data_IF_667924376838
#
_entry.id   IF_667924376838
#
_cell.length_a   1.000
_cell.length_b   1.000
_cell.length_c   1.000
_cell.angle_alpha   90.00
_cell.angle_beta   90.00
_cell.angle_gamma   90.00
#
_symmetry.space_group_name_H-M   'P 1'
#
loop_
_entity.id
_entity.type
_entity.pdbx_description
1 polymer ?
#
# COMPACT_ATOMS: atom_id res chain seq x y z
N UNK A 1 36.94 14.80 76.01
CA UNK A 1 37.52 13.22 76.43
C UNK A 1 37.06 12.73 74.69
N UNK A 2 37.70 12.15 74.06
CA UNK A 2 37.83 11.00 72.88
C UNK A 2 36.69 11.63 71.64
N UNK A 3 37.44 11.61 70.46
CA UNK A 3 37.88 10.43 69.04
C UNK A 3 36.13 9.80 69.36
N UNK A 4 35.77 8.95 68.15
CA UNK A 4 36.18 8.89 66.65
C UNK A 4 34.82 8.38 65.46
N UNK A 5 35.04 8.71 64.44
CA UNK A 5 35.94 8.25 63.06
C UNK A 5 35.73 9.44 61.93
N UNK A 6 35.77 8.31 61.71
CA UNK A 6 35.60 8.75 59.41
C UNK A 6 34.53 7.92 58.73
N UNK A 7 33.62 8.33 57.95
CA UNK A 7 33.31 8.29 56.19
C UNK A 7 32.86 6.77 55.99
N UNK A 8 31.57 6.92 55.16
CA UNK A 8 31.66 6.37 54.10
C UNK A 8 30.04 6.17 53.61
N UNK A 9 29.25 6.37 52.49
CA UNK A 9 29.79 6.03 50.83
C UNK A 9 28.79 5.02 50.70
N UNK A 10 27.13 5.27 50.63
CA UNK A 10 26.57 4.38 49.76
C UNK A 10 25.54 4.98 48.27
N UNK A 11 25.17 5.18 47.58
CA UNK A 11 24.39 5.40 46.70
C UNK A 11 24.12 4.00 46.29
N UNK A 12 22.81 3.45 46.15
CA UNK A 12 22.10 3.04 44.79
C UNK A 12 20.42 3.14 45.72
N UNK A 13 19.60 3.01 44.30
CA UNK A 13 19.72 2.28 42.87
C UNK A 13 18.78 2.56 41.87
N UNK A 14 19.12 2.98 40.48
CA UNK A 14 18.43 3.05 39.84
C UNK A 14 17.26 2.39 39.49
N UNK A 15 15.84 2.61 39.36
CA UNK A 15 14.81 1.98 38.91
C UNK A 15 14.78 2.11 37.51
N UNK A 16 15.38 1.04 36.53
CA UNK A 16 15.65 0.86 35.35
C UNK A 16 13.60 -0.17 35.51
N UNK A 17 12.60 0.36 34.36
CA UNK A 17 11.55 -0.38 34.49
C UNK A 17 12.34 -1.65 33.37
N UNK A 18 11.63 -2.69 33.34
CA UNK A 18 12.33 -4.04 32.61
C UNK A 18 11.19 -3.51 31.41
N UNK A 19 12.07 -3.51 30.12
CA UNK A 19 11.46 -3.86 28.32
C UNK A 19 11.06 -5.30 28.46
N UNK A 20 10.49 -5.60 28.04
CA UNK A 20 9.86 -7.07 27.93
C UNK A 20 9.97 -6.77 26.44
N UNK A 21 11.45 -7.44 26.18
CA UNK A 21 11.04 -7.91 25.01
C UNK A 21 10.18 -8.84 24.21
N UNK A 22 9.54 -8.26 23.70
CA UNK A 22 8.19 -9.40 22.96
C UNK A 22 9.25 -10.12 21.65
N UNK A 23 9.53 -11.19 21.96
CA UNK A 23 10.15 -12.23 20.72
C UNK A 23 9.19 -13.00 20.16
N UNK A 24 9.18 -12.32 18.94
CA UNK A 24 8.01 -13.03 18.21
C UNK A 24 8.69 -14.49 17.30
N UNK A 25 7.70 -15.34 17.58
CA UNK A 25 8.41 -16.80 17.00
C UNK A 25 8.53 -16.92 15.90
N UNK A 26 9.96 -17.57 15.03
CA UNK A 26 10.54 -17.72 14.26
C UNK A 26 9.34 -18.64 13.04
N UNK A 27 8.71 -17.84 11.97
CA UNK A 27 7.77 -18.59 11.35
C UNK A 27 8.55 -20.05 10.66
N UNK A 28 7.74 -20.94 10.24
CA UNK A 28 8.19 -22.37 9.83
C UNK A 28 8.64 -22.16 8.51
N UNK A 29 9.38 -22.47 7.84
CA UNK A 29 9.68 -22.56 6.71
C UNK A 29 8.84 -23.48 5.66
N UNK A 30 7.78 -22.15 5.01
CA UNK A 30 6.70 -22.87 3.96
C UNK A 30 7.34 -23.32 2.69
N UNK A 31 6.98 -25.11 3.14
CA UNK A 31 6.63 -25.50 1.55
C UNK A 31 6.12 -24.81 0.14
N UNK A 32 6.41 -24.85 -0.16
CA UNK A 32 5.34 -24.19 -1.79
C UNK A 32 4.28 -24.48 -1.70
N UNK A 33 3.37 -23.21 -2.53
CA UNK A 33 2.48 -24.00 -2.05
C UNK A 33 1.53 -24.49 -3.80
N UNK A 34 0.37 -25.33 -3.67
CA UNK A 34 -0.13 -26.29 -4.72
C UNK A 34 -0.12 -24.97 -6.30
N UNK A 35 -0.50 -23.76 -6.31
CA UNK A 35 -0.29 -23.11 -7.18
C UNK A 35 0.65 -22.46 -8.20
N UNK A 36 2.30 -22.54 -6.94
CA UNK A 36 3.61 -22.09 -7.36
C UNK A 36 3.88 -23.17 -8.31
N UNK A 37 3.45 -24.29 -8.38
CA UNK A 37 3.91 -25.68 -9.47
C UNK A 37 3.93 -25.80 -10.74
N UNK A 38 2.37 -24.58 -11.05
CA UNK A 38 2.08 -24.35 -12.35
C UNK A 38 3.26 -23.63 -13.72
N UNK A 39 3.40 -22.07 -13.30
CA UNK A 39 4.23 -21.59 -13.91
C UNK A 39 5.23 -22.52 -14.89
N UNK A 40 4.88 -22.35 -16.30
CA UNK A 40 5.78 -22.61 -17.16
C UNK A 40 7.22 -21.70 -17.20
N UNK A 41 8.16 -23.48 -16.85
CA UNK A 41 9.94 -22.68 -17.16
C UNK A 41 9.87 -22.08 -18.19
N UNK A 42 10.56 -20.92 -17.47
CA UNK A 42 11.21 -20.52 -18.69
C UNK A 42 12.74 -20.73 -19.74
N UNK A 43 11.87 -21.57 -20.53
CA UNK A 43 13.31 -21.76 -21.72
C UNK A 43 14.14 -20.43 -21.97
N UNK A 44 15.37 -21.26 -22.01
CA UNK A 44 16.17 -20.00 -22.25
C UNK A 44 16.52 -20.14 -23.90
N UNK A 45 15.97 -19.32 -24.79
CA UNK A 45 16.18 -19.23 -26.11
C UNK A 45 17.16 -17.92 -26.06
N UNK A 46 18.58 -18.42 -26.98
CA UNK A 46 19.39 -17.28 -26.91
C UNK A 46 19.22 -17.06 -28.71
N UNK A 47 18.76 -15.81 -28.93
CA UNK A 47 18.80 -15.66 -30.63
C UNK A 47 19.04 -14.11 -29.96
N UNK A 48 19.93 -13.16 -30.53
CA UNK A 48 20.07 -11.81 -31.16
C UNK A 48 18.57 -11.63 -32.64
N UNK A 49 18.32 -10.14 -32.47
CA UNK A 49 18.54 -8.88 -33.43
C UNK A 49 17.38 -8.53 -33.25
N UNK A 50 17.52 -6.77 -32.69
CA UNK A 50 17.42 -5.68 -33.66
C UNK A 50 15.57 -5.47 -33.14
N UNK A 51 14.82 -4.41 -32.62
CA UNK A 51 14.85 -3.02 -32.64
C UNK A 51 15.08 -2.08 -30.83
N UNK A 52 15.46 -1.31 -31.57
CA UNK A 52 15.58 -0.15 -30.16
C UNK A 52 14.81 0.46 -30.04
N UNK A 53 14.19 0.42 -29.04
CA UNK A 53 13.30 1.79 -27.65
C UNK A 53 13.62 1.83 -27.08
N UNK A 54 14.88 2.55 -26.94
CA UNK A 54 15.83 3.69 -25.52
C UNK A 54 14.91 3.95 -25.09
N UNK A 55 13.76 3.74 -24.06
CA UNK A 55 13.48 4.43 -23.18
C UNK A 55 14.76 4.76 -21.85
N UNK A 56 16.12 5.72 -21.77
CA UNK A 56 16.46 6.36 -20.89
C UNK A 56 16.25 7.74 -20.61
N UNK A 57 15.53 7.82 -20.06
CA UNK A 57 15.46 9.60 -19.91
C UNK A 57 14.21 9.85 -18.72
N UNK A 58 14.68 10.32 -17.46
CA UNK A 58 14.98 10.82 -16.83
C UNK A 58 13.43 12.15 -16.08
N UNK A 59 13.24 11.50 -14.55
CA UNK A 59 12.63 12.01 -13.81
C UNK A 59 11.39 12.58 -13.88
N UNK A 60 10.18 11.79 -14.01
CA UNK A 60 9.06 12.55 -13.66
C UNK A 60 7.74 11.47 -13.44
N UNK A 61 7.70 11.23 -12.47
CA UNK A 61 6.95 9.81 -11.63
C UNK A 61 5.71 9.89 -12.83
N UNK A 62 4.75 9.44 -12.95
CA UNK A 62 3.78 9.00 -13.94
C UNK A 62 2.01 9.58 -13.09
N UNK A 63 2.59 10.37 -12.02
CA UNK A 63 1.19 11.24 -11.19
C UNK A 63 1.13 12.82 -11.69
N UNK A 64 -0.37 13.13 -11.72
CA UNK A 64 -0.16 14.78 -12.50
C UNK A 64 -1.44 15.37 -11.42
N UNK A 65 -1.76 14.79 -10.79
CA UNK A 65 -2.65 15.13 -10.01
C UNK A 65 -2.99 14.34 -8.64
N UNK A 66 -3.79 15.41 -7.59
CA UNK A 66 -3.93 14.31 -6.21
C UNK A 66 -4.57 13.32 -5.99
N UNK A 67 -6.01 13.05 -7.09
CA UNK A 67 -6.93 12.31 -6.95
C UNK A 67 -6.40 10.83 -7.53
N UNK A 68 -7.13 9.91 -6.95
CA UNK A 68 -6.44 7.97 -6.75
C UNK A 68 -6.43 7.93 -8.36
N UNK A 69 -7.05 7.98 -9.44
CA UNK A 69 -7.32 8.27 -10.61
C UNK A 69 -6.01 9.29 -11.60
N UNK A 70 -5.57 10.12 -10.90
CA UNK A 70 -4.77 11.12 -11.20
C UNK A 70 -3.07 10.71 -12.23
N UNK A 71 -2.95 9.02 -12.44
CA UNK A 71 -2.04 8.79 -12.31
C UNK A 71 -2.10 7.47 -12.96
N UNK A 72 -0.74 7.14 -14.22
CA UNK A 72 -0.87 6.22 -14.89
C UNK A 72 -0.89 4.60 -14.59
N UNK A 73 -0.48 4.27 -13.37
CA UNK A 73 -0.98 2.64 -12.97
C UNK A 73 -1.92 2.91 -12.71
N UNK A 74 -2.95 3.70 -11.48
CA UNK A 74 -4.00 3.45 -11.51
C UNK A 74 -4.70 3.76 -12.31
N UNK A 75 -4.96 4.17 -13.58
CA UNK A 75 -5.26 4.54 -14.93
C UNK A 75 -5.17 2.68 -16.21
N UNK A 76 -4.14 2.31 -15.85
CA UNK A 76 -3.72 0.84 -16.13
C UNK A 76 -4.42 0.04 -15.44
N UNK A 77 -4.37 0.01 -14.30
CA UNK A 77 -4.92 -0.85 -12.96
C UNK A 77 -6.58 -1.21 -13.15
N UNK A 78 -7.13 0.58 -13.86
CA UNK A 78 -8.40 0.54 -13.92
C UNK A 78 -8.99 -0.41 -15.41
N UNK A 79 -8.42 -0.59 -16.58
CA UNK A 79 -8.39 -1.09 -17.80
C UNK A 79 -8.71 -2.66 -17.15
N UNK A 80 -8.04 -2.99 -16.20
CA UNK A 80 -8.00 -4.66 -15.93
C UNK A 80 -9.68 -5.09 -15.35
N UNK A 81 -10.07 -3.88 -14.78
CA UNK A 81 -11.97 -4.02 -13.84
C UNK A 81 -12.78 -4.56 -15.40
N UNK A 82 -12.70 -4.22 -16.34
CA UNK A 82 -13.53 -4.54 -17.39
C UNK A 82 -13.20 -6.25 -17.70
N UNK A 83 -12.21 -6.65 -17.38
CA UNK A 83 -11.81 -7.97 -17.40
C UNK A 83 -12.43 -8.90 -16.55
N UNK A 84 -13.14 -8.31 -15.11
CA UNK A 84 -13.38 -8.85 -14.15
C UNK A 84 -15.21 -8.78 -13.74
N UNK A 85 -16.04 -9.46 -13.18
CA UNK A 85 -17.33 -9.31 -12.67
C UNK A 85 -17.36 -9.61 -11.34
N UNK A 86 -16.31 -9.41 -10.29
CA UNK A 86 -16.26 -9.54 -8.84
C UNK A 86 -15.05 -8.98 -8.48
N UNK A 87 -15.14 -8.92 -6.91
CA UNK A 87 -13.91 -8.19 -6.56
C UNK A 87 -12.53 -8.80 -6.21
N UNK A 88 -12.22 -10.00 -7.58
CA UNK A 88 -10.58 -10.31 -7.12
C UNK A 88 -9.47 -9.31 -7.78
N UNK A 89 -9.95 -8.42 -8.61
CA UNK A 89 -9.12 -7.58 -8.63
C UNK A 89 -8.27 -6.46 -7.68
N UNK A 90 -9.83 -6.20 -7.23
CA UNK A 90 -9.23 -5.10 -5.74
C UNK A 90 -8.79 -5.91 -4.30
N UNK A 91 -9.11 -7.15 -4.28
CA UNK A 91 -8.45 -8.09 -3.54
C UNK A 91 -7.05 -8.39 -3.71
N UNK A 92 -7.02 -8.65 -4.90
CA UNK A 92 -5.48 -8.59 -5.36
C UNK A 92 -4.61 -7.48 -5.11
N UNK A 93 -5.17 -6.06 -5.58
CA UNK A 93 -4.22 -4.74 -5.33
C UNK A 93 -4.29 -5.18 -3.87
N UNK A 94 -4.95 -4.92 -2.82
CA UNK A 94 -4.46 -5.18 -1.51
C UNK A 94 -3.74 -6.48 -0.91
N UNK A 95 -4.00 -7.27 -1.26
CA UNK A 95 -3.10 -8.58 -1.23
C UNK A 95 -1.27 -8.11 -1.74
N UNK A 96 -1.08 -7.50 -2.51
CA UNK A 96 0.01 -6.59 -2.94
C UNK A 96 0.54 -5.88 -1.12
N UNK A 97 -0.16 -4.95 -1.19
CA UNK A 97 0.15 -4.26 -0.22
C UNK A 97 0.53 -4.84 1.11
N UNK A 98 -0.08 -6.31 1.46
CA UNK A 98 0.13 -6.70 2.69
C UNK A 98 1.20 -7.84 2.49
N UNK A 99 1.58 -7.98 1.10
CA UNK A 99 3.03 -8.97 0.69
C UNK A 99 4.20 -8.04 0.86
N UNK A 100 3.83 -7.06 0.50
CA UNK A 100 5.53 -6.25 0.47
C UNK A 100 5.40 -5.67 2.87
N UNK A 101 4.33 -5.86 3.19
CA UNK A 101 4.66 -5.92 4.47
C UNK A 101 5.52 -5.11 5.39
N UNK A 102 6.68 -5.07 5.66
CA UNK A 102 7.45 -3.57 6.50
C UNK A 102 8.66 -3.44 5.81
N UNK A 103 8.77 -4.48 4.42
CA UNK A 103 9.71 -3.58 3.67
C UNK A 103 8.69 -2.49 2.86
N UNK A 104 10.08 -1.73 1.65
CA UNK A 104 9.90 -0.48 0.93
C UNK A 104 8.23 -1.05 0.06
N UNK A 105 7.56 0.32 -0.02
CA UNK A 105 6.79 0.37 -0.88
C UNK A 105 6.70 0.89 -2.21
N UNK A 106 6.76 0.43 -3.21
CA UNK A 106 6.97 1.11 -4.66
C UNK A 106 5.74 1.69 -4.79
N UNK A 107 5.61 2.55 -5.59
CA UNK A 107 4.72 3.58 -5.99
C UNK A 107 3.53 3.33 -6.38
N UNK A 108 3.90 2.04 -7.72
CA UNK A 108 2.87 1.73 -8.51
C UNK A 108 1.68 1.07 -7.53
N UNK A 109 2.08 0.33 -6.65
CA UNK A 109 1.43 -0.75 -5.97
C UNK A 109 0.58 0.11 -4.78
N UNK A 110 0.72 1.36 -3.78
CA UNK A 110 0.39 2.46 -3.88
C UNK A 110 -0.57 2.87 -4.34
N UNK A 111 -0.48 3.07 -5.47
CA UNK A 111 -1.42 3.53 -6.62
C UNK A 111 -2.75 2.89 -7.11
N UNK A 112 -2.50 1.42 -7.38
CA UNK A 112 -2.86 0.77 -7.74
C UNK A 112 -4.12 0.33 -6.37
N UNK A 113 -3.62 0.43 -4.94
CA UNK A 113 -4.16 -0.12 -4.30
C UNK A 113 -5.49 1.28 -3.39
N UNK A 114 -4.86 2.58 -3.64
CA UNK A 114 -5.92 3.82 -4.04
C UNK A 114 -7.16 4.00 -4.74
N UNK A 115 -6.48 3.52 -6.06
CA UNK A 115 -7.54 2.88 -6.94
C UNK A 115 -8.44 2.31 -6.71
N UNK A 116 -8.08 1.04 -6.01
CA UNK A 116 -9.05 -0.60 -5.27
C UNK A 116 -10.06 0.60 -4.21
N UNK A 117 -9.43 1.39 -3.11
CA UNK A 117 -10.34 1.54 -2.14
C UNK A 117 -11.20 2.66 -2.82
N UNK A 118 -11.05 3.45 -3.91
CA UNK A 118 -11.96 3.90 -4.70
C UNK A 118 -13.08 3.69 -5.44
N UNK A 119 -12.64 2.42 -5.70
CA UNK A 119 -13.96 1.49 -6.09
C UNK A 119 -14.62 0.91 -4.62
N UNK A 120 -14.17 0.73 -3.60
CA UNK A 120 -14.65 0.21 -2.44
C UNK A 120 -15.66 1.62 -2.17
N UNK A 121 -14.97 2.84 -1.99
CA UNK A 121 -16.11 4.07 -1.56
C UNK A 121 -17.32 3.96 -2.87
N UNK A 122 -16.60 3.48 -4.17
CA UNK A 122 -18.36 3.58 -4.79
C UNK A 122 -19.45 3.03 -4.41
N UNK A 123 -18.91 1.21 -4.46
CA UNK A 123 -19.77 0.55 -4.42
C UNK A 123 -21.03 0.44 -2.85
N UNK A 124 -19.64 1.05 -2.30
CA UNK A 124 -21.08 1.57 -0.99
C UNK A 124 -21.61 3.19 -1.08
N UNK A 125 -21.56 3.60 -2.20
CA UNK A 125 -22.35 4.80 -2.49
C UNK A 125 -21.66 6.35 -2.69
N UNK A 126 -20.37 5.84 -2.29
CA UNK A 126 -19.58 6.89 -1.59
C UNK A 126 -18.36 7.73 -2.53
N UNK A 127 -18.45 8.17 -4.57
CA UNK A 127 -17.66 8.05 -4.83
C UNK A 127 -17.05 9.74 -4.52
N UNK A 128 -15.60 10.00 -4.69
CA UNK A 128 -15.05 11.57 -4.22
C UNK A 128 -15.82 12.90 -5.26
N UNK A 129 -15.69 11.74 -6.73
CA UNK A 129 -15.55 12.94 -7.36
C UNK A 129 -15.87 11.96 -8.97
N UNK A 130 -16.37 12.73 -10.24
CA UNK A 130 -16.89 12.10 -11.35
C UNK A 130 -16.05 12.74 -12.64
N UNK A 131 -15.18 12.12 -13.41
CA UNK A 131 -14.81 12.78 -14.61
C UNK A 131 -14.08 11.76 -15.56
N UNK A 132 -13.60 12.19 -16.65
CA UNK A 132 -13.24 10.97 -17.38
C UNK A 132 -12.21 9.98 -17.16
N UNK A 133 -11.66 10.22 -15.71
CA UNK A 133 -10.75 8.80 -15.68
C UNK A 133 -11.28 8.08 -14.54
N UNK A 134 -12.73 8.52 -14.14
CA UNK A 134 -13.69 7.83 -13.62
C UNK A 134 -14.70 6.36 -14.19
N UNK A 135 -15.04 7.29 -15.19
CA UNK A 135 -16.23 7.19 -16.19
C UNK A 135 -16.28 5.29 -15.99
N UNK A 136 -14.72 4.67 -17.00
CA UNK A 136 -14.70 2.99 -16.60
C UNK A 136 -15.25 2.75 -15.33
N UNK A 137 -14.78 2.98 -14.28
CA UNK A 137 -14.82 2.60 -12.92
C UNK A 137 -16.41 2.97 -12.77
N UNK A 138 -16.92 3.77 -12.53
CA UNK A 138 -18.13 4.16 -12.26
C UNK A 138 -19.29 3.52 -13.16
N UNK A 139 -19.27 3.03 -14.43
CA UNK A 139 -19.80 2.32 -15.41
C UNK A 139 -19.87 0.49 -14.60
N UNK A 140 -18.50 0.60 -14.16
CA UNK A 140 -18.09 -0.69 -14.08
C UNK A 140 -19.01 -1.33 -12.33
N UNK A 141 -18.99 -0.09 -11.46
CA UNK A 141 -19.97 -0.24 -10.18
C UNK A 141 -21.18 -0.19 -10.29
N UNK A 142 -21.62 0.82 -11.72
CA UNK A 142 -23.27 0.42 -12.23
C UNK A 142 -23.72 -0.61 -12.20
N UNK A 143 -22.88 -1.51 -13.03
CA UNK A 143 -23.38 -3.01 -13.54
C UNK A 143 -23.22 -3.90 -12.23
N UNK A 144 -21.63 -3.58 -11.69
CA UNK A 144 -21.69 -4.77 -10.58
C UNK A 144 -22.30 -3.97 -9.07
N UNK A 145 -23.55 -3.87 -8.58
CA UNK A 145 -24.32 -3.87 -7.19
C UNK A 145 -23.25 -4.98 -6.65
N UNK A 146 -22.02 -4.63 -5.85
CA UNK A 146 -21.91 -5.70 -4.91
C UNK A 146 -21.57 -4.67 -3.57
N UNK A 147 -21.90 -5.76 -2.73
CA UNK A 147 -21.99 -5.11 -1.63
C UNK A 147 -20.59 -5.70 -0.86
N UNK A 148 -19.51 -4.50 -0.99
CA UNK A 148 -18.53 -5.27 -0.23
C UNK A 148 -18.03 -5.99 1.36
N UNK A 149 -17.94 -6.89 1.47
CA UNK A 149 -17.64 -7.40 2.81
C UNK A 149 -16.62 -6.63 3.43
N UNK A 150 -17.19 -6.19 5.24
CA UNK A 150 -16.02 -5.21 5.70
C UNK A 150 -15.12 -5.58 5.85
N UNK A 151 -14.91 -7.01 6.24
CA UNK A 151 -13.35 -7.23 6.35
C UNK A 151 -12.28 -6.93 5.09
N UNK A 152 -13.00 -6.50 3.87
CA UNK A 152 -12.16 -6.17 3.12
C UNK A 152 -12.04 -4.63 2.88
N UNK A 153 -12.92 -3.67 3.58
CA UNK A 153 -13.03 -2.67 3.84
C UNK A 153 -12.20 -2.42 4.73
N UNK A 154 -11.53 -3.48 5.59
CA UNK A 154 -10.74 -2.80 6.98
C UNK A 154 -9.47 -3.43 6.19
N UNK A 155 -9.11 -4.17 5.06
CA UNK A 155 -8.26 -4.42 4.37
C UNK A 155 -7.67 -3.14 3.58
N UNK A 156 -8.93 -2.40 2.96
CA UNK A 156 -8.38 -1.07 2.31
C UNK A 156 -7.90 -0.30 3.29
N UNK A 157 -8.80 0.04 4.21
CA UNK A 157 -8.09 1.05 5.48
C UNK A 157 -6.81 0.45 5.86
N UNK A 158 -6.26 -0.77 6.07
CA UNK A 158 -5.16 -1.05 6.49
C UNK A 158 -3.88 -0.55 5.34
N UNK A 159 -4.20 -0.73 4.46
CA UNK A 159 -3.50 -0.49 3.12
C UNK A 159 -3.48 1.41 2.94
N UNK A 160 -4.70 1.92 3.05
CA UNK A 160 -4.11 3.52 3.31
C UNK A 160 -3.30 3.86 4.27
N UNK A 161 -3.31 3.32 5.41
CA UNK A 161 -2.60 3.55 6.80
C UNK A 161 -1.47 2.94 6.34
N UNK A 162 -1.25 1.85 5.87
CA UNK A 162 0.40 1.41 4.61
C UNK A 162 1.42 2.44 4.12
N UNK A 163 0.12 3.26 3.10
CA UNK A 163 0.64 4.20 2.20
C UNK A 163 1.11 5.22 2.82
N UNK A 164 0.36 5.98 3.79
CA UNK A 164 0.52 7.12 4.64
C UNK A 164 1.58 7.28 5.68
N UNK A 165 2.11 5.52 5.40
CA UNK A 165 3.35 5.50 6.29
C UNK A 165 4.74 5.54 6.22
N UNK A 166 5.65 5.33 6.94
CA UNK A 166 7.30 5.19 6.41
C UNK A 166 7.42 4.29 5.10
N UNK A 167 8.38 4.37 4.63
CA UNK A 167 8.69 3.17 4.48
C UNK A 167 7.61 3.11 2.80
N UNK A 168 7.42 4.18 2.17
CA UNK A 168 6.62 4.55 1.07
C UNK A 168 6.95 5.60 -0.24
N UNK A 169 7.18 4.95 -1.53
CA UNK A 169 7.79 5.76 -2.38
C UNK A 169 6.92 6.76 -2.66
N UNK A 170 5.68 6.69 -3.08
CA UNK A 170 4.20 7.48 -3.43
C UNK A 170 4.29 8.55 -2.44
N UNK A 171 4.72 7.99 -0.64
CA UNK A 171 4.34 9.52 0.28
C UNK A 171 5.87 10.53 0.27
N UNK A 172 6.52 9.74 -0.31
CA UNK A 172 8.13 10.40 -0.21
C UNK A 172 8.58 11.40 -1.31
N UNK A 173 7.60 10.94 -2.17
CA UNK A 173 7.49 11.97 -3.60
C UNK A 173 6.37 12.84 -3.36
N UNK A 174 5.49 12.37 -2.70
CA UNK A 174 4.36 13.84 -2.44
C UNK A 174 5.03 14.83 -1.26
N UNK A 175 5.57 14.39 0.14
CA UNK A 175 6.34 15.47 1.02
C UNK A 175 7.51 15.52 0.31
N UNK A 176 7.75 15.32 -0.72
CA UNK A 176 9.14 16.31 -1.51
C UNK A 176 8.64 17.45 -2.25
N UNK A 177 7.02 17.60 -2.58
CA UNK A 177 6.89 18.80 -3.64
C UNK A 177 5.42 19.22 -3.00
N UNK A 178 5.25 18.89 -1.67
CA UNK A 178 4.14 19.69 -0.55
C UNK A 178 2.87 19.32 -0.64
N UNK A 179 2.71 18.00 -0.90
CA UNK A 179 1.82 16.55 -0.38
C UNK A 179 0.49 16.88 0.60
N UNK A 180 0.20 17.95 0.90
CA UNK A 180 -0.96 18.28 2.12
C UNK A 180 -2.23 18.24 1.67
N UNK A 181 -2.33 18.74 -0.12
CA UNK A 181 -3.49 18.75 -0.72
C UNK A 181 -3.62 17.04 -1.23
N UNK A 182 -2.42 16.26 -1.50
CA UNK A 182 -2.74 14.66 -1.98
C UNK A 182 -2.92 13.97 -0.58
N UNK A 183 -2.55 14.03 0.61
CA UNK A 183 -2.95 13.38 1.83
C UNK A 183 -4.05 13.32 2.17
N UNK A 184 -4.67 15.15 2.23
CA UNK A 184 -6.63 15.40 2.27
C UNK A 184 -7.08 14.34 1.30
N UNK A 185 -6.94 14.69 0.44
CA UNK A 185 -7.94 13.31 -0.09
C UNK A 185 -7.44 12.31 -0.73
N UNK A 186 -6.45 11.50 0.32
CA UNK A 186 -6.37 10.21 0.44
C UNK A 186 -6.90 9.80 1.56
N UNK A 187 -7.01 10.83 2.69
CA UNK A 187 -7.87 10.54 4.00
C UNK A 187 -9.28 10.88 3.95
N UNK A 188 -9.74 11.86 3.04
CA UNK A 188 -11.01 11.77 2.49
C UNK A 188 -11.73 10.80 2.24
N UNK A 189 -10.80 9.97 1.03
CA UNK A 189 -10.75 8.39 0.38
C UNK A 189 -11.30 7.29 1.55
N UNK A 190 -9.95 7.70 2.49
CA UNK A 190 -10.40 6.56 3.35
C UNK A 190 -11.39 6.81 4.78
N UNK A 191 -12.18 8.00 4.87
CA UNK A 191 -13.45 8.46 5.09
C UNK A 191 -14.62 8.17 4.82
N UNK A 192 -15.01 8.66 2.75
CA UNK A 192 -15.54 8.06 2.66
C UNK A 192 -15.93 6.32 2.34
N UNK A 193 -14.53 5.48 2.29
CA UNK A 193 -14.69 4.02 1.66
C UNK A 193 -14.84 3.59 3.54
N UNK A 194 -14.59 3.98 4.83
CA UNK A 194 -15.17 3.58 6.05
C UNK A 194 -16.50 3.68 6.72
N UNK A 195 -16.97 5.34 6.94
CA UNK A 195 -17.65 5.57 7.44
C UNK A 195 -18.91 5.59 6.91
#
# INVERSE_FOLDING_TARGET
MNRTHEARGSNPLGSTKPILKLVWPRAPRTTRTPWERSQPRRSTCSRTLGSDHGHRGLTGVGAWGVLAFDNDDANDWAYDLDGVSDLSLVRSALEQIEAVGSGYLEQGLACNALAACEVLARLRGRPGYTNAYTDKVDQWVATHQIDPPMGLIARGEAAVVRILGPESELRELWEETGGQEWRAAVDDLRSRMTG
#
